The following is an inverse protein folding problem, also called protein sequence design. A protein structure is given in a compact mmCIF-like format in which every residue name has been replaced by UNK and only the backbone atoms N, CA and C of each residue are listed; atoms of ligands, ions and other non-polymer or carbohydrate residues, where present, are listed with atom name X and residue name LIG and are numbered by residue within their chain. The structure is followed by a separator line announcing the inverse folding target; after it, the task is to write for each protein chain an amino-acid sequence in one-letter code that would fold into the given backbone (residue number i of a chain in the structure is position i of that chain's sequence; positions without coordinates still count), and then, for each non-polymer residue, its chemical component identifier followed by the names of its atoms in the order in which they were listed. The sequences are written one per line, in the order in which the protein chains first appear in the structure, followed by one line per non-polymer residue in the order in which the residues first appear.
data_IF_994914940948
#
_entry.id   IF_994914940948
#
_cell.length_a   1.000
_cell.length_b   1.000
_cell.length_c   1.000
_cell.angle_alpha   90.00
_cell.angle_beta   90.00
_cell.angle_gamma   90.00
#
_symmetry.space_group_name_H-M   'P 1'
#
loop_
_entity.id
_entity.type
_entity.pdbx_description
1 polymer ?
#
# COMPACT_ATOMS: atom_id res chain seq x y z
N UNK A 1 -39.86 -12.60 -59.69
CA UNK A 1 -38.64 -11.79 -59.40
C UNK A 1 -38.61 -11.64 -57.16
N UNK A 2 -37.80 -12.39 -56.87
CA UNK A 2 -38.26 -11.86 -55.10
C UNK A 2 -36.88 -11.62 -54.74
N UNK A 3 -37.00 -10.82 -53.77
CA UNK A 3 -35.81 -10.66 -52.81
C UNK A 3 -36.25 -9.03 -51.84
N UNK A 4 -36.95 -8.94 -51.21
CA UNK A 4 -37.40 -8.45 -49.64
C UNK A 4 -37.43 -8.99 -48.78
N UNK A 5 -36.50 -8.94 -47.96
CA UNK A 5 -37.04 -9.97 -46.30
C UNK A 5 -35.65 -10.31 -45.47
N UNK A 6 -34.49 -10.36 -45.52
CA UNK A 6 -33.35 -10.30 -45.02
C UNK A 6 -32.60 -9.43 -44.17
N UNK A 7 -32.41 -7.63 -44.09
CA UNK A 7 -32.36 -6.75 -43.58
C UNK A 7 -32.51 -6.15 -42.45
N UNK A 8 -33.46 -7.02 -41.85
CA UNK A 8 -34.15 -6.36 -40.30
C UNK A 8 -33.38 -6.89 -39.36
N UNK A 9 -33.33 -8.04 -39.17
CA UNK A 9 -32.90 -9.32 -38.01
C UNK A 9 -31.69 -8.90 -38.06
N UNK A 10 -30.77 -8.89 -38.99
CA UNK A 10 -29.26 -8.54 -38.43
C UNK A 10 -28.56 -7.09 -38.28
N UNK A 11 -29.96 -6.19 -38.11
CA UNK A 11 -29.41 -4.87 -37.98
C UNK A 11 -29.58 -4.59 -36.49
N UNK A 12 -30.99 -4.92 -36.10
CA UNK A 12 -31.26 -5.19 -34.95
C UNK A 12 -30.31 -6.35 -33.41
N UNK A 13 -29.59 -7.56 -34.11
CA UNK A 13 -28.57 -8.30 -33.54
C UNK A 13 -27.06 -7.26 -33.50
N UNK A 14 -26.92 -6.61 -34.40
CA UNK A 14 -25.96 -5.86 -34.23
C UNK A 14 -25.87 -4.41 -33.14
N UNK A 15 -26.90 -3.92 -33.29
CA UNK A 15 -27.24 -2.89 -32.62
C UNK A 15 -27.91 -3.75 -30.70
N UNK A 16 -27.97 -4.82 -30.43
CA UNK A 16 -28.38 -5.07 -29.13
C UNK A 16 -26.72 -5.61 -28.57
N UNK A 17 -26.30 -6.11 -29.47
CA UNK A 17 -24.85 -6.63 -28.82
C UNK A 17 -23.85 -5.37 -28.96
N UNK A 18 -24.15 -4.02 -29.44
CA UNK A 18 -23.41 -2.81 -29.24
C UNK A 18 -23.46 -2.30 -27.64
N UNK A 19 -25.37 -2.35 -27.43
CA UNK A 19 -25.52 -2.05 -26.07
C UNK A 19 -25.03 -3.30 -24.87
N UNK A 20 -25.05 -4.80 -24.65
CA UNK A 20 -24.19 -4.69 -24.48
C UNK A 20 -23.10 -5.03 -23.73
N UNK A 21 -22.32 -4.67 -25.11
CA UNK A 21 -20.41 -4.82 -24.64
C UNK A 21 -20.54 -3.04 -24.36
N UNK A 22 -21.04 -1.91 -24.57
CA UNK A 22 -21.06 -0.94 -23.59
C UNK A 22 -21.40 -0.84 -22.12
N UNK A 23 -22.40 -1.67 -21.95
CA UNK A 23 -23.21 -2.21 -20.27
C UNK A 23 -21.74 -2.48 -19.98
N UNK A 24 -21.14 -3.90 -20.72
CA UNK A 24 -20.05 -4.67 -19.99
C UNK A 24 -19.22 -3.92 -19.64
N UNK A 25 -18.30 -3.21 -20.97
CA UNK A 25 -17.49 -2.46 -20.38
C UNK A 25 -17.49 -1.49 -19.58
N UNK A 26 -18.53 -0.52 -19.05
CA UNK A 26 -19.26 0.45 -18.27
C UNK A 26 -19.12 -0.85 -17.02
N UNK A 27 -19.49 -1.68 -16.74
CA UNK A 27 -19.83 -1.83 -15.76
C UNK A 27 -17.72 -2.72 -15.10
N UNK A 28 -17.44 -2.79 -16.34
CA UNK A 28 -15.94 -3.30 -15.72
C UNK A 28 -15.32 -2.42 -15.54
N UNK A 29 -15.07 -0.80 -15.96
CA UNK A 29 -14.51 -0.01 -15.77
C UNK A 29 -15.11 0.71 -13.75
N UNK A 30 -16.51 0.35 -14.45
CA UNK A 30 -17.07 0.55 -12.17
C UNK A 30 -16.44 -0.45 -11.45
N UNK A 31 -15.62 -1.36 -11.93
CA UNK A 31 -15.61 -2.80 -11.16
C UNK A 31 -13.78 -2.09 -10.65
N UNK A 32 -13.41 -1.43 -11.59
CA UNK A 32 -11.78 -1.19 -11.63
C UNK A 32 -11.83 -0.16 -11.56
N UNK A 33 -12.66 0.55 -10.92
CA UNK A 33 -12.14 2.62 -10.56
C UNK A 33 -11.37 3.21 -10.46
N UNK A 34 -10.61 2.44 -9.26
CA UNK A 34 -9.13 2.93 -9.30
C UNK A 34 -8.21 2.64 -10.17
N UNK A 35 -8.17 1.37 -10.90
CA UNK A 35 -7.23 1.14 -12.02
C UNK A 35 -7.28 2.08 -12.75
N UNK A 36 -8.72 2.53 -13.42
CA UNK A 36 -9.04 3.41 -14.65
C UNK A 36 -8.30 4.97 -13.76
N UNK A 37 -8.82 4.97 -12.75
CA UNK A 37 -8.38 6.93 -12.00
C UNK A 37 -6.59 6.78 -12.12
N UNK A 38 -6.17 5.78 -11.54
CA UNK A 38 -4.49 5.77 -12.18
C UNK A 38 -4.27 5.73 -12.92
N UNK A 39 -4.46 4.73 -14.54
CA UNK A 39 -4.44 4.94 -16.09
C UNK A 39 -4.71 6.69 -16.34
N UNK A 40 -5.91 7.40 -15.94
CA UNK A 40 -6.09 8.59 -16.46
C UNK A 40 -5.43 9.79 -15.88
N UNK A 41 -5.04 9.65 -14.63
CA UNK A 41 -3.96 10.15 -13.75
C UNK A 41 -2.60 10.17 -14.54
N UNK A 42 -2.13 9.24 -14.75
CA UNK A 42 -1.13 9.04 -15.69
C UNK A 42 -0.79 9.42 -16.71
N UNK A 43 -1.77 9.12 -17.77
CA UNK A 43 -1.92 9.61 -19.09
C UNK A 43 -1.84 11.19 -19.13
N UNK A 44 -2.60 11.74 -17.97
CA UNK A 44 -2.91 13.38 -17.77
C UNK A 44 -1.38 13.92 -17.39
N UNK A 45 -0.68 13.42 -16.94
CA UNK A 45 0.69 13.65 -15.95
C UNK A 45 1.65 13.57 -17.17
N UNK A 46 1.88 12.20 -18.13
CA UNK A 46 2.42 12.09 -18.79
C UNK A 46 2.36 13.15 -20.33
N UNK A 47 0.96 13.81 -20.36
CA UNK A 47 1.39 14.80 -21.50
C UNK A 47 1.56 16.56 -21.16
N UNK A 48 1.68 16.67 -19.55
CA UNK A 48 1.19 17.38 -18.64
C UNK A 48 2.86 18.59 -18.43
N UNK A 49 3.80 17.31 -18.12
CA UNK A 49 4.79 17.43 -17.43
C UNK A 49 5.83 16.24 -17.62
N UNK A 50 6.88 17.19 -18.77
CA UNK A 50 8.19 16.30 -19.49
C UNK A 50 8.87 15.55 -18.96
N UNK A 51 8.75 15.66 -17.54
CA UNK A 51 9.62 15.20 -16.11
C UNK A 51 8.58 13.53 -16.27
N UNK A 52 7.72 13.42 -16.72
CA UNK A 52 7.17 12.62 -15.52
C UNK A 52 7.47 10.71 -16.11
N UNK A 53 7.69 10.77 -16.99
CA UNK A 53 8.04 9.47 -17.56
C UNK A 53 10.11 9.47 -17.28
N UNK A 54 10.64 10.44 -17.13
CA UNK A 54 12.01 10.13 -16.63
C UNK A 54 12.13 8.89 -15.88
N UNK A 55 13.15 8.07 -16.56
CA UNK A 55 13.60 7.19 -15.54
C UNK A 55 13.96 8.16 -14.33
N UNK A 56 14.43 8.52 -13.53
CA UNK A 56 14.81 9.24 -12.28
C UNK A 56 13.37 9.58 -11.68
N UNK A 57 12.48 10.34 -12.25
CA UNK A 57 11.11 10.24 -11.78
C UNK A 57 10.65 9.05 -11.19
N UNK A 58 10.85 8.09 -12.39
CA UNK A 58 10.00 7.04 -12.43
C UNK A 58 10.37 5.99 -10.88
N UNK A 59 11.50 5.94 -10.86
CA UNK A 59 12.38 5.10 -9.83
C UNK A 59 12.21 6.26 -8.54
N UNK A 60 12.28 7.70 -8.62
CA UNK A 60 12.24 7.94 -7.66
C UNK A 60 10.27 7.78 -6.37
N UNK A 61 9.26 7.52 -7.87
CA UNK A 61 8.28 7.01 -7.41
C UNK A 61 8.10 5.82 -7.11
N UNK A 62 9.11 4.83 -7.49
CA UNK A 62 8.93 3.09 -7.07
C UNK A 62 9.91 3.23 -5.88
N UNK A 63 10.61 3.84 -5.52
CA UNK A 63 11.19 4.01 -4.24
C UNK A 63 10.48 4.38 -3.63
N UNK A 64 9.82 5.63 -3.29
CA UNK A 64 8.81 5.94 -2.31
C UNK A 64 7.04 5.10 -1.94
N UNK A 65 6.94 4.51 -2.99
CA UNK A 65 6.04 3.73 -2.97
C UNK A 65 6.25 2.06 -2.43
N UNK A 66 7.24 1.47 -2.56
CA UNK A 66 8.00 -0.02 -1.99
C UNK A 66 7.54 0.06 -0.57
N UNK A 67 7.92 1.23 0.16
CA UNK A 67 7.52 0.93 1.54
C UNK A 67 5.71 0.34 1.46
N UNK A 68 4.60 1.54 1.25
CA UNK A 68 3.62 1.02 1.13
C UNK A 68 3.58 -0.64 0.48
N UNK A 69 3.96 -0.61 -0.67
CA UNK A 69 3.56 -1.99 -1.14
C UNK A 69 4.54 -3.08 -0.20
N UNK A 70 5.47 -3.23 0.00
CA UNK A 70 6.18 -4.35 1.27
C UNK A 70 4.82 -4.39 2.29
N UNK A 71 3.88 -3.00 2.60
CA UNK A 71 3.36 -2.89 3.87
C UNK A 71 1.91 -4.23 3.19
N UNK A 72 1.30 -4.07 2.12
CA UNK A 72 0.64 -4.18 1.16
C UNK A 72 0.20 -5.96 0.85
N UNK A 73 1.74 -6.07 0.52
CA UNK A 73 2.23 -7.97 0.71
C UNK A 73 1.69 -8.32 1.95
N UNK A 74 2.32 -7.72 3.15
CA UNK A 74 2.22 -8.46 4.77
C UNK A 74 0.65 -8.14 5.10
N UNK A 75 -0.10 -6.79 4.24
CA UNK A 75 -1.54 -6.63 4.97
C UNK A 75 -2.04 -7.74 3.79
N UNK A 76 -2.06 -8.60 2.66
CA UNK A 76 -2.47 -9.66 2.08
C UNK A 76 -2.48 -10.80 3.39
N UNK A 77 -1.96 -11.47 3.93
CA UNK A 77 -2.27 -12.58 4.34
C UNK A 77 -3.30 -12.15 5.66
N UNK A 78 -3.20 -10.45 6.79
CA UNK A 78 -4.34 -10.20 7.17
C UNK A 78 -5.69 -10.24 7.10
N UNK A 79 -5.87 -9.65 5.46
CA UNK A 79 -7.33 -10.22 4.72
C UNK A 79 -7.40 -11.31 4.64
N UNK A 80 -6.49 -12.09 4.21
CA UNK A 80 -7.25 -13.57 3.73
C UNK A 80 -7.53 -14.27 4.97
N UNK A 81 -6.85 -13.81 6.24
CA UNK A 81 -7.55 -14.26 7.44
C UNK A 81 -9.06 -13.23 7.80
N UNK A 82 -9.10 -12.70 7.04
CA UNK A 82 -10.49 -12.32 7.75
C UNK A 82 -10.28 -10.68 8.38
N UNK A 83 -9.54 -10.97 9.02
CA UNK A 83 -9.03 -9.30 9.77
C UNK A 83 -8.51 -7.73 8.65
N UNK A 84 -8.32 -6.70 9.84
CA UNK A 84 -8.47 -5.90 9.44
C UNK A 84 -7.00 -5.29 10.31
N UNK A 85 -6.00 -4.99 10.39
CA UNK A 85 -4.92 -3.97 11.05
C UNK A 85 -4.85 -2.81 11.01
N UNK A 86 -5.01 -2.42 11.69
CA UNK A 86 -4.89 -0.63 12.01
C UNK A 86 -3.42 -0.42 12.95
N UNK A 87 -3.16 -1.44 12.82
CA UNK A 87 -1.75 -1.02 13.64
C UNK A 87 -0.46 -0.64 12.83
N UNK A 88 -0.56 -1.39 11.78
CA UNK A 88 0.63 -1.33 10.89
C UNK A 88 0.92 0.47 10.50
N UNK A 89 0.63 1.35 10.24
CA UNK A 89 0.99 2.85 10.42
C UNK A 89 1.64 2.96 11.84
N UNK A 90 0.66 2.65 12.57
CA UNK A 90 2.19 2.80 14.29
C UNK A 90 3.39 2.05 14.27
N UNK A 91 3.23 0.80 14.15
CA UNK A 91 4.13 -0.02 14.12
C UNK A 91 5.57 0.91 12.90
N UNK A 92 5.27 1.19 11.99
CA UNK A 92 6.09 1.64 10.68
C UNK A 92 7.14 2.91 11.45
N UNK A 93 5.77 3.91 12.65
CA UNK A 93 6.84 5.22 13.57
C UNK A 93 7.78 4.37 14.06
N UNK A 94 7.23 3.29 14.68
CA UNK A 94 7.53 2.58 15.69
C UNK A 94 9.71 2.66 15.06
N UNK A 95 9.49 1.61 13.88
CA UNK A 95 10.37 1.13 12.92
C UNK A 95 11.66 1.99 12.96
N UNK A 96 10.79 3.30 12.41
CA UNK A 96 11.34 4.55 11.87
C UNK A 96 12.38 5.36 13.20
N UNK A 97 11.35 5.27 14.57
CA UNK A 97 12.02 5.84 15.50
C UNK A 97 13.60 4.59 15.94
N UNK A 98 12.99 3.55 15.68
CA UNK A 98 14.33 2.69 16.17
C UNK A 98 15.32 3.06 15.45
N UNK A 99 15.29 2.88 13.90
CA UNK A 99 16.35 3.27 12.57
C UNK A 99 16.89 4.66 13.33
N UNK A 100 16.41 5.57 13.39
CA UNK A 100 16.47 6.90 13.58
C UNK A 100 17.68 6.79 14.69
N UNK A 101 17.02 6.69 16.27
CA UNK A 101 17.59 6.38 17.23
C UNK A 101 19.42 5.52 17.09
N UNK A 102 19.17 4.58 16.34
CA UNK A 102 20.41 3.54 16.09
C UNK A 102 21.11 3.76 14.94
N UNK A 103 20.94 4.95 13.99
CA UNK A 103 21.78 5.28 12.75
C UNK A 103 23.07 5.49 12.69
N UNK A 104 23.19 6.09 14.03
CA UNK A 104 24.45 6.23 14.22
C UNK A 104 25.38 5.15 14.64
N UNK A 105 25.00 4.28 15.16
CA UNK A 105 25.36 2.77 15.74
C UNK A 105 25.46 2.04 14.71
N UNK A 106 25.27 2.24 13.30
CA UNK A 106 25.44 1.56 11.99
C UNK A 106 23.87 0.98 11.38
N UNK A 107 24.13 0.62 10.26
CA UNK A 107 23.44 -0.37 9.60
C UNK A 107 22.47 -1.10 9.82
N UNK A 108 23.18 -2.38 10.36
CA UNK A 108 22.45 -3.30 10.48
C UNK A 108 21.65 -3.95 12.01
N UNK A 109 22.40 -2.84 13.12
CA UNK A 109 22.07 -2.87 14.47
C UNK A 109 20.53 -1.94 14.43
N UNK A 110 20.37 -1.10 13.57
CA UNK A 110 18.95 -0.46 13.29
C UNK A 110 18.24 -0.93 12.13
N UNK A 111 18.62 -2.08 11.46
CA UNK A 111 17.57 -2.71 11.00
C UNK A 111 17.25 -3.87 11.41
N UNK A 112 18.34 -4.40 12.26
CA UNK A 112 17.88 -6.07 12.92
C UNK A 112 17.27 -5.13 14.20
N UNK A 113 17.32 -4.12 15.00
CA UNK A 113 16.62 -3.79 16.27
C UNK A 113 15.05 -3.47 15.78
N UNK A 114 14.78 -2.43 14.55
CA UNK A 114 13.69 -2.02 14.18
C UNK A 114 12.47 -3.49 14.01
N UNK A 115 13.79 -4.54 12.97
CA UNK A 115 12.99 -5.48 12.51
C UNK A 115 12.22 -6.35 13.62
N UNK A 116 13.03 -6.89 14.40
CA UNK A 116 13.17 -7.50 15.96
C UNK A 116 11.72 -6.92 16.55
N UNK A 117 11.99 -5.64 17.18
CA UNK A 117 10.49 -5.25 17.44
C UNK A 117 9.44 -4.84 16.71
N UNK A 118 9.28 -4.36 15.52
CA UNK A 118 8.04 -4.83 14.98
C UNK A 118 7.21 -6.04 14.50
N UNK A 119 8.32 -7.21 14.19
CA UNK A 119 7.71 -8.40 14.43
C UNK A 119 7.41 -8.86 15.94
N UNK A 120 8.23 -8.84 16.61
CA UNK A 120 7.69 -8.91 18.15
C UNK A 120 5.99 -8.74 18.40
N UNK A 121 5.85 -7.08 18.16
CA UNK A 121 4.67 -6.50 18.16
C UNK A 121 4.02 -7.35 17.31
N UNK A 122 3.76 -7.47 16.31
CA UNK A 122 2.75 -8.34 14.87
C UNK A 122 2.86 -9.49 15.80
N UNK A 123 3.42 -9.88 15.86
CA UNK A 123 3.55 -11.21 16.53
C UNK A 123 2.97 -11.39 18.13
N UNK A 124 2.63 -10.40 18.73
CA UNK A 124 1.47 -10.58 19.64
C UNK A 124 0.38 -10.35 19.18
N UNK A 125 -0.05 -9.20 18.50
CA UNK A 125 -1.19 -9.42 17.68
C UNK A 125 -1.81 -10.37 16.65
N UNK A 126 -0.98 -11.00 16.25
CA UNK A 126 -1.59 -12.45 15.83
C UNK A 126 -1.76 -13.21 16.96
N UNK A 127 -0.96 -13.40 18.03
CA UNK A 127 -1.36 -14.34 19.45
C UNK A 127 -2.56 -14.41 20.43
N UNK A 128 -2.76 -13.01 20.03
CA UNK A 128 -3.68 -12.33 21.04
C UNK A 128 -5.26 -13.05 20.75
N UNK A 129 -5.20 -12.32 18.94
CA UNK A 129 -6.17 -12.41 18.10
C UNK A 129 -6.60 -14.50 17.93
N UNK A 130 -5.46 -15.34 17.65
CA UNK A 130 -5.44 -16.43 17.25
C UNK A 130 -5.94 -17.26 18.95
N UNK A 131 -5.56 -16.78 19.86
CA UNK A 131 -5.52 -18.05 21.05
C UNK A 131 -6.79 -17.07 21.76
N UNK A 132 -7.00 -15.97 22.13
CA UNK A 132 -8.24 -14.99 22.71
C UNK A 132 -9.33 -14.97 21.97
N UNK A 133 -9.50 -15.04 21.01
CA UNK A 133 -10.41 -15.46 19.82
C UNK A 133 -11.53 -13.72 19.86
N UNK A 134 -10.81 -12.60 19.95
CA UNK A 134 -10.80 -11.47 19.96
C UNK A 134 -10.91 -10.82 18.33
N UNK A 135 -11.97 -10.15 18.17
CA UNK A 135 -12.12 -9.83 16.85
C UNK A 135 -10.94 -8.45 16.06
N UNK A 136 -9.65 -9.20 14.75
CA UNK A 136 -8.61 -8.50 14.85
C UNK A 136 -8.98 -6.78 14.90
N UNK A 137 -9.64 -6.28 14.96
CA UNK A 137 -9.77 -4.91 14.42
C UNK A 137 -9.49 -4.36 15.95
N UNK A 138 -10.01 -4.62 17.39
CA UNK A 138 -10.00 -4.42 18.36
C UNK A 138 -8.39 -4.56 19.02
N UNK A 139 -8.20 -5.62 18.44
CA UNK A 139 -7.03 -5.83 18.97
C UNK A 139 -5.71 -4.74 18.12
N UNK A 140 -5.81 -4.52 16.80
CA UNK A 140 -4.88 -3.96 16.21
C UNK A 140 -5.30 -2.85 16.34
N UNK A 141 -6.29 -2.41 17.09
CA UNK A 141 -6.28 -0.36 16.92
C UNK A 141 -5.81 -0.49 18.38
N UNK A 142 -5.71 -1.50 19.75
CA UNK A 142 -5.46 -0.95 20.67
C UNK A 142 -3.83 -1.09 20.51
N UNK A 143 -3.39 -1.94 19.84
CA UNK A 143 -2.16 -1.95 19.52
C UNK A 143 -1.49 -0.95 18.33
N UNK A 144 -2.47 -0.35 17.73
CA UNK A 144 -2.19 0.70 17.67
C UNK A 144 -1.98 2.21 18.41
N UNK A 145 -2.82 2.40 19.07
CA UNK A 145 -2.30 3.67 19.99
C UNK A 145 -1.20 3.02 21.23
N UNK A 146 -0.60 1.74 21.94
CA UNK A 146 -0.04 1.07 22.35
C UNK A 146 1.46 1.46 21.63
N UNK A 147 1.73 1.03 20.29
CA UNK A 147 2.54 1.43 19.84
C UNK A 147 2.99 2.77 19.40
N UNK A 148 1.87 3.74 19.38
CA UNK A 148 1.84 5.41 18.77
C UNK A 148 2.66 5.81 20.41
N UNK A 149 1.94 5.38 21.39
CA UNK A 149 2.49 5.80 22.44
C UNK A 149 3.92 5.20 22.87
N UNK A 150 4.33 4.18 22.29
CA UNK A 150 5.98 3.85 22.60
C UNK A 150 7.05 4.22 21.52
N UNK A 151 6.46 5.19 20.64
CA UNK A 151 6.90 5.54 19.39
C UNK A 151 7.18 7.28 20.46
N UNK A 152 5.99 8.01 21.15
CA UNK A 152 6.10 9.03 21.72
C UNK A 152 6.87 9.01 22.97
N UNK A 153 7.26 7.82 23.62
CA UNK A 153 8.05 8.15 24.77
C UNK A 153 9.61 7.49 24.28
N UNK A 154 9.91 7.05 23.33
CA UNK A 154 10.92 6.80 22.65
C UNK A 154 11.59 8.22 21.91
N UNK A 155 10.92 8.93 21.38
CA UNK A 155 11.20 10.41 21.12
C UNK A 155 10.94 11.11 22.11
N UNK A 156 10.76 11.09 23.39
CA UNK A 156 10.45 11.93 24.18
C UNK A 156 9.88 13.43 23.63
N UNK A 157 8.69 13.12 23.33
CA UNK A 157 7.43 14.07 22.51
C UNK A 157 8.62 14.64 21.38
N UNK A 158 9.62 14.54 21.18
CA UNK A 158 10.65 15.05 20.22
C UNK A 158 10.76 14.75 19.08
N UNK A 159 10.68 15.35 17.97
CA UNK A 159 11.53 14.94 16.59
C UNK A 159 13.38 14.28 16.90
N UNK A 160 13.11 13.16 16.37
CA UNK A 160 14.49 12.14 16.11
C UNK A 160 15.40 12.91 15.06
N UNK A 161 16.43 13.74 15.38
CA UNK A 161 17.09 14.10 14.38
C UNK A 161 18.44 13.11 14.66
N UNK A 162 18.39 13.06 13.06
CA UNK A 162 20.31 11.88 13.07
C UNK A 162 21.22 12.83 12.98
N UNK A 163 22.39 12.87 13.78
CA UNK A 163 23.36 13.82 13.60
C UNK A 163 24.62 13.63 12.19
N UNK A 164 24.94 12.26 12.48
CA UNK A 164 25.84 11.54 11.90
C UNK A 164 25.33 10.34 11.42
N UNK A 165 25.01 9.91 9.97
CA UNK A 165 24.92 8.67 9.82
C UNK A 165 25.86 8.14 9.35
N UNK A 166 25.91 6.69 10.45
CA UNK A 166 27.21 5.39 9.85
C UNK A 166 27.09 5.11 8.38
N UNK A 167 28.50 4.70 7.98
CA UNK A 167 28.73 4.79 6.78
C UNK A 167 28.24 3.58 5.50
N UNK A 168 27.00 2.80 5.91
CA UNK A 168 26.21 1.63 5.72
C UNK A 168 25.01 2.50 5.65
N UNK A 169 24.67 3.28 5.86
CA UNK A 169 23.36 4.11 5.09
C UNK A 169 23.43 5.04 4.19
N UNK A 170 24.98 6.42 4.49
CA UNK A 170 25.14 6.69 3.14
C UNK A 170 25.52 5.83 1.76
N UNK A 171 26.22 4.50 1.75
CA UNK A 171 26.16 3.79 1.05
C UNK A 171 24.29 3.20 0.11
N UNK A 172 23.44 3.42 0.78
CA UNK A 172 22.26 2.79 0.82
C UNK A 172 21.19 4.45 -0.18
N UNK A 173 21.93 5.62 -0.54
CA UNK A 173 21.27 6.99 -1.00
C UNK A 173 21.06 7.64 0.03
#
# INVERSE_FOLDING_TARGET
MAQAGTTTVDDAGASERGKLARARFASLMQKQGALVALALVCLFAAVRYDSFLTSENLLNIMRQNTMLGLIALGMTFVILTGGIDLSVGSLLAVAGVIAANLAERGLFAALFAAVAVTTLLGLINGAVIAKARIQPFIVTLAMMIAARGLALAATGEDAVRVGRLAGGFTALG
#
